data_IF_849267764352
#
_entry.id   IF_849267764352
#
_cell.length_a   1.000
_cell.length_b   1.000
_cell.length_c   1.000
_cell.angle_alpha   90.00
_cell.angle_beta   90.00
_cell.angle_gamma   90.00
#
_symmetry.space_group_name_H-M   'P 1'
#
loop_
_entity.id
_entity.type
_entity.pdbx_description
1 polymer ?
#
# COMPACT_ATOMS: atom_id res chain seq x y z
N UNK A 1 7.99 -21.11 -1.25
CA UNK A 1 8.20 -20.29 0.23
C UNK A 1 9.72 -20.33 0.39
N UNK A 2 10.70 -18.70 -0.16
CA UNK A 2 11.74 -18.71 -0.01
C UNK A 2 12.44 -18.24 1.14
N UNK A 3 12.67 -18.97 2.25
CA UNK A 3 13.60 -18.21 3.32
C UNK A 3 14.01 -17.60 3.39
N UNK A 4 14.48 -16.58 2.57
CA UNK A 4 15.69 -15.98 2.49
C UNK A 4 15.58 -14.17 2.18
N UNK A 5 13.66 -14.28 1.86
CA UNK A 5 13.37 -12.83 1.59
C UNK A 5 13.20 -12.03 2.79
N UNK A 6 13.02 -12.73 4.11
CA UNK A 6 12.09 -12.29 5.25
C UNK A 6 13.80 -11.57 6.21
N UNK A 7 15.30 -12.01 6.13
CA UNK A 7 16.29 -11.23 6.23
C UNK A 7 16.43 -10.48 5.54
N UNK A 8 16.56 -10.65 4.33
CA UNK A 8 16.70 -9.08 3.47
C UNK A 8 15.23 -8.15 3.58
N UNK A 9 14.59 -8.20 3.82
CA UNK A 9 13.39 -6.99 4.68
C UNK A 9 14.34 -6.32 5.67
N UNK A 10 14.85 -7.18 6.75
CA UNK A 10 14.90 -6.91 8.14
C UNK A 10 16.20 -6.22 7.91
N UNK A 11 17.22 -6.44 7.09
CA UNK A 11 18.30 -5.55 6.87
C UNK A 11 17.76 -4.30 5.84
N UNK A 12 16.97 -4.51 4.76
CA UNK A 12 16.95 -2.96 4.59
C UNK A 12 15.94 -2.38 5.25
N UNK A 13 15.28 -2.48 6.29
CA UNK A 13 14.72 -1.74 7.20
C UNK A 13 15.25 -1.12 8.26
N UNK A 14 16.97 -1.69 8.60
CA UNK A 14 17.67 -1.38 9.42
C UNK A 14 18.60 -0.45 9.00
N UNK A 15 18.96 -0.52 7.41
CA UNK A 15 19.40 0.40 6.71
C UNK A 15 18.78 1.69 6.40
N UNK A 16 17.12 1.67 6.17
CA UNK A 16 16.58 2.69 5.86
C UNK A 16 16.15 3.52 7.60
N UNK A 17 16.37 2.74 8.48
CA UNK A 17 16.61 3.70 10.06
C UNK A 17 17.86 4.28 10.39
N UNK A 18 18.56 3.84 9.38
CA UNK A 18 20.86 4.53 9.18
C UNK A 18 20.39 6.14 8.19
N UNK A 19 19.64 5.95 8.13
CA UNK A 19 19.46 7.43 6.51
C UNK A 19 20.47 6.73 5.39
N UNK A 20 20.47 5.20 5.07
CA UNK A 20 21.05 4.81 4.22
C UNK A 20 20.49 4.31 2.52
N UNK A 21 19.21 5.14 1.83
CA UNK A 21 18.36 5.01 1.37
C UNK A 21 18.62 4.35 0.21
N UNK A 22 19.54 4.45 -0.53
CA UNK A 22 20.19 3.62 -1.31
C UNK A 22 20.44 2.53 -1.57
N UNK A 23 20.91 2.07 -0.17
CA UNK A 23 21.02 0.28 -0.33
C UNK A 23 19.97 0.13 0.39
N UNK A 24 19.25 0.53 1.23
CA UNK A 24 17.60 0.07 1.71
C UNK A 24 16.97 -0.08 0.00
N UNK A 25 16.71 0.86 -0.63
CA UNK A 25 16.61 0.97 -1.64
C UNK A 25 16.39 -1.18 -2.91
N UNK A 26 18.00 -1.03 -2.97
CA UNK A 26 18.32 -2.41 -3.57
C UNK A 26 17.95 -3.64 -2.94
N UNK A 27 18.19 -3.57 -1.60
CA UNK A 27 17.25 -4.63 -0.96
C UNK A 27 16.01 -5.12 -1.02
N UNK A 28 15.43 -3.34 -1.04
CA UNK A 28 14.01 -3.99 -1.15
C UNK A 28 13.72 -4.40 -2.33
N UNK A 29 14.41 -3.96 -3.54
CA UNK A 29 13.86 -4.55 -5.16
C UNK A 29 14.63 -5.78 -5.09
N UNK A 30 15.78 -6.56 -4.19
CA UNK A 30 15.88 -7.72 -4.19
C UNK A 30 14.47 -8.84 -3.91
N UNK A 31 14.10 -8.41 -2.61
CA UNK A 31 13.27 -8.87 -2.17
C UNK A 31 11.75 -9.16 -2.93
N UNK A 32 11.84 -8.03 -3.65
CA UNK A 32 10.24 -8.11 -4.18
C UNK A 32 10.64 -8.87 -5.69
N UNK A 33 11.43 -8.87 -6.12
CA UNK A 33 12.31 -10.28 -6.99
C UNK A 33 10.73 -11.66 -6.50
N UNK A 34 11.77 -11.95 -5.47
CA UNK A 34 11.46 -12.95 -4.57
C UNK A 34 9.73 -12.79 -4.12
N UNK A 35 9.10 -12.08 -3.86
CA UNK A 35 8.30 -12.03 -2.33
C UNK A 35 7.16 -11.44 -3.62
N UNK A 36 7.24 -10.81 -4.56
CA UNK A 36 6.49 -9.84 -5.64
C UNK A 36 6.55 -8.01 -5.12
N UNK A 37 6.91 -7.55 -6.66
CA UNK A 37 7.05 -6.19 -6.45
C UNK A 37 6.30 -5.53 -5.52
N UNK A 38 4.86 -5.90 -5.60
CA UNK A 38 3.76 -5.15 -4.60
C UNK A 38 3.81 -4.77 -3.58
N UNK A 39 4.26 -5.87 -2.98
CA UNK A 39 4.42 -5.71 -1.43
C UNK A 39 5.91 -5.05 -1.17
N UNK A 40 7.01 -4.47 -1.90
CA UNK A 40 7.93 -4.06 -1.61
C UNK A 40 8.31 -2.36 -2.23
N UNK A 41 7.20 -2.20 -3.09
CA UNK A 41 6.65 -0.62 -3.72
C UNK A 41 6.66 0.40 -3.04
N UNK A 42 5.89 0.84 -2.15
CA UNK A 42 6.15 1.55 -0.89
C UNK A 42 7.19 1.75 -0.51
N UNK A 43 7.87 0.44 -0.01
CA UNK A 43 9.20 1.00 1.22
C UNK A 43 10.20 1.28 -0.50
N UNK A 44 10.17 1.05 -1.75
CA UNK A 44 11.31 1.55 -2.58
C UNK A 44 10.73 2.77 -2.73
N UNK A 45 9.84 2.96 -3.31
CA UNK A 45 9.30 4.57 -3.58
C UNK A 45 9.97 5.89 -2.24
N UNK A 46 9.16 5.10 -0.80
CA UNK A 46 10.04 5.87 0.19
C UNK A 46 11.71 6.40 0.11
N UNK A 47 12.27 5.19 -0.29
CA UNK A 47 13.60 5.44 -0.33
C UNK A 47 13.82 6.49 -1.23
N UNK A 48 13.27 6.21 -2.40
CA UNK A 48 13.77 7.54 -3.60
C UNK A 48 12.96 8.65 -2.99
N UNK A 49 12.23 8.96 -2.50
CA UNK A 49 11.63 10.01 -1.56
C UNK A 49 12.99 11.09 -0.89
N UNK A 50 13.04 10.23 0.08
CA UNK A 50 14.63 10.65 0.82
C UNK A 50 15.53 10.32 0.29
N UNK A 51 16.29 10.33 -0.36
CA UNK A 51 17.17 10.26 -1.27
C UNK A 51 17.12 11.39 -2.36
N UNK A 52 16.08 12.11 -3.18
CA UNK A 52 15.75 13.81 -3.52
C UNK A 52 15.42 14.53 -2.34
N UNK A 53 14.53 14.43 -1.04
CA UNK A 53 14.51 15.19 -0.35
C UNK A 53 16.14 15.70 0.17
N UNK A 54 17.12 14.65 0.49
CA UNK A 54 18.61 14.78 0.91
C UNK A 54 19.77 14.82 -0.24
N UNK A 55 19.01 15.47 -1.73
CA UNK A 55 20.09 16.22 -2.41
C UNK A 55 19.54 17.53 -2.53
N UNK A 56 18.16 18.05 -2.24
CA UNK A 56 18.12 19.12 -2.55
C UNK A 56 18.85 20.35 -1.13
N UNK A 57 19.48 21.09 -1.12
CA UNK A 57 20.23 22.24 0.07
C UNK A 57 18.89 22.84 0.41
N UNK A 58 18.69 22.26 1.72
CA UNK A 58 17.78 23.11 2.51
C UNK A 58 18.06 24.51 2.82
N UNK A 59 17.46 25.13 1.75
CA UNK A 59 16.87 26.62 1.57
C UNK A 59 15.38 26.68 2.12
N UNK A 60 15.43 27.12 3.89
CA UNK A 60 14.37 27.16 4.14
C UNK A 60 13.28 25.93 5.20
N UNK A 61 12.97 26.20 6.26
CA UNK A 61 12.20 25.08 6.98
C UNK A 61 10.76 25.80 6.78
N UNK A 62 10.50 25.48 5.85
CA UNK A 62 8.93 25.66 5.71
C UNK A 62 8.33 24.57 5.42
N UNK A 63 7.98 24.25 6.47
CA UNK A 63 7.20 23.06 6.90
C UNK A 63 6.55 22.08 5.85
N UNK A 64 7.03 21.13 4.79
CA UNK A 64 6.89 20.11 3.97
C UNK A 64 5.23 19.71 4.47
N UNK A 65 3.98 20.62 4.01
CA UNK A 65 3.25 20.54 4.23
C UNK A 65 2.35 19.58 2.60
N UNK A 66 3.61 19.71 1.58
CA UNK A 66 3.11 19.43 0.42
C UNK A 66 3.63 18.32 -0.49
N UNK A 67 4.78 17.40 0.44
CA UNK A 67 4.70 16.11 -0.05
C UNK A 67 3.75 15.31 -0.27
N UNK A 68 3.42 15.08 -1.81
CA UNK A 68 1.91 14.64 -2.07
C UNK A 68 2.29 13.22 -1.71
N UNK A 69 1.93 12.98 -0.49
CA UNK A 69 1.62 11.55 0.08
C UNK A 69 -0.04 11.29 -0.44
N UNK A 70 -0.84 11.90 -0.76
CA UNK A 70 -2.76 11.90 -1.21
C UNK A 70 -2.86 10.58 -1.43
N UNK A 71 -1.74 9.64 -2.47
CA UNK A 71 -2.44 8.01 -2.34
C UNK A 71 -1.80 7.13 -1.14
N UNK A 72 -0.88 7.68 0.31
CA UNK A 72 -0.51 7.04 0.97
C UNK A 72 -0.32 7.47 2.56
N UNK A 73 -1.55 9.09 2.56
CA UNK A 73 -2.00 9.23 3.98
C UNK A 73 -2.72 8.36 4.36
N UNK A 74 -2.23 7.77 5.64
CA UNK A 74 -3.36 6.52 6.38
C UNK A 74 -4.66 6.90 6.66
N UNK A 75 -5.42 8.46 6.77
CA UNK A 75 -6.74 9.14 5.99
C UNK A 75 -7.07 8.38 4.67
N UNK A 76 -6.88 8.51 3.80
CA UNK A 76 -6.97 8.17 2.52
C UNK A 76 -7.21 6.62 2.06
N UNK A 77 -6.35 5.78 2.72
CA UNK A 77 -6.65 4.17 3.13
C UNK A 77 -7.69 4.00 3.87
N UNK A 78 -8.20 4.68 5.00
CA UNK A 78 -8.98 4.65 5.68
C UNK A 78 -10.59 4.61 4.75
N UNK A 79 -10.12 6.05 4.10
CA UNK A 79 -11.31 6.32 2.96
C UNK A 79 -11.75 4.87 1.83
N UNK A 80 -10.83 4.52 1.33
CA UNK A 80 -10.61 3.66 0.22
C UNK A 80 -11.24 2.51 0.91
N UNK A 81 -10.71 2.16 2.11
CA UNK A 81 -11.33 1.30 2.69
C UNK A 81 -12.65 0.72 3.34
N UNK A 82 -13.30 2.10 3.75
CA UNK A 82 -14.37 2.25 3.75
C UNK A 82 -15.21 2.00 2.90
N UNK A 83 -15.18 2.72 1.66
CA UNK A 83 -15.65 2.98 0.54
C UNK A 83 -15.66 1.36 0.05
N UNK A 84 -14.79 0.69 -0.25
CA UNK A 84 -14.56 -1.13 -0.28
C UNK A 84 -15.83 -2.05 0.53
N UNK A 85 -15.81 -1.64 1.80
CA UNK A 85 -17.03 -2.34 2.40
C UNK A 85 -18.63 -1.99 2.19
N UNK A 86 -18.19 -0.51 1.90
CA UNK A 86 -19.82 -0.25 1.37
C UNK A 86 -20.21 -0.62 0.34
N UNK A 87 -18.85 -1.02 -0.59
CA UNK A 87 -19.37 -1.51 -1.73
C UNK A 87 -19.74 -2.78 -2.03
N UNK A 88 -19.17 -3.61 -1.09
CA UNK A 88 -19.35 -5.03 -0.69
C UNK A 88 -20.74 -5.72 -0.13
N UNK A 89 -20.97 -4.74 0.42
CA UNK A 89 -22.21 -4.59 1.70
C UNK A 89 -23.68 -4.65 0.21
N UNK A 90 -23.51 -3.39 -0.09
CA UNK A 90 -24.62 -3.04 -1.33
C UNK A 90 -24.42 -4.39 -2.34
N UNK A 91 -23.54 -5.07 -2.23
CA UNK A 91 -23.30 -6.43 -3.78
C UNK A 91 -24.35 -7.34 -2.85
N UNK A 92 -23.63 -7.91 -1.56
CA UNK A 92 -24.29 -9.00 -1.23
C UNK A 92 -26.08 -8.75 -0.72
N UNK A 93 -26.14 -6.90 -0.52
CA UNK A 93 -27.81 -6.68 -0.53
C UNK A 93 -28.62 -7.58 -1.56
N UNK A 94 -27.58 -6.87 -2.63
CA UNK A 94 -28.35 -6.83 -4.24
C UNK A 94 -28.48 -8.43 -4.51
N UNK A 95 -26.84 -9.43 -4.40
CA UNK A 95 -27.73 -10.59 -4.21
C UNK A 95 -28.55 -11.32 -3.77
N UNK A 96 -28.79 -11.30 -2.22
CA UNK A 96 -29.40 -11.43 -1.48
C UNK A 96 -31.55 -11.42 -2.29
N UNK A 97 -31.36 -10.09 -2.49
CA UNK A 97 -32.92 -9.61 -3.61
C UNK A 97 -33.17 -10.44 -4.40
N UNK A 98 -31.77 -10.46 -5.14
CA UNK A 98 -32.30 -11.17 -6.29
C UNK A 98 -32.79 -12.74 -6.32
N UNK A 99 -31.97 -13.07 -4.97
CA UNK A 99 -32.45 -14.71 -4.76
C UNK A 99 -33.82 -15.11 -4.47
N UNK A 100 -34.00 -13.59 -3.47
CA UNK A 100 -35.29 -13.62 -2.62
C UNK A 100 -36.28 -13.64 -3.96
N UNK A 101 -36.08 -12.56 -4.70
CA UNK A 101 -37.15 -12.57 -6.44
C UNK A 101 -37.27 -13.81 -6.42
N UNK A 102 -35.85 -14.68 -7.22
CA UNK A 102 -35.92 -16.09 -7.86
C UNK A 102 -36.89 -16.85 -7.35
N UNK A 103 -36.91 -16.92 -5.81
CA UNK A 103 -37.61 -17.88 -5.15
C UNK A 103 -39.19 -17.86 -4.76
N UNK A 104 -39.46 -16.12 -5.00
CA UNK A 104 -40.57 -15.98 -4.65
C UNK A 104 -41.27 -16.43 -6.52
N UNK A 105 -41.20 -15.77 -7.26
CA UNK A 105 -41.70 -16.02 -8.75
C UNK A 105 -41.18 -17.68 -8.86
N UNK A 106 -40.38 -18.98 -8.35
CA UNK A 106 -40.23 -20.12 -8.25
C UNK A 106 -41.56 -21.24 -7.54
N UNK A 107 -42.28 -20.21 -6.77
CA UNK A 107 -43.33 -20.43 -5.72
C UNK A 107 -44.82 -20.04 -6.62
N UNK A 108 -44.86 -19.26 -7.46
CA UNK A 108 -45.59 -18.65 -8.38
C UNK A 108 -45.69 -19.48 -9.43
N UNK A 109 -44.97 -20.05 -10.27
CA UNK A 109 -45.22 -20.98 -11.08
C UNK A 109 -45.75 -22.36 -10.99
#
# INVERSE_FOLDING_TARGET
MSKTSFPLIKKANSLFRKNEFEQAELLYKQAGEQLGMHLVETSIWLCQQRVKSSKVPQQNPITSKYASSDLYNAENFVKLKTQLNKTQALLEDYYKQTQNLKLQLMQRA
#
